data_IF_065831549039
#
_entry.id   IF_065831549039
#
_cell.length_a   1.000
_cell.length_b   1.000
_cell.length_c   1.000
_cell.angle_alpha   90.00
_cell.angle_beta   90.00
_cell.angle_gamma   90.00
#
_symmetry.space_group_name_H-M   'P 1'
#
loop_
_entity.id
_entity.type
_entity.pdbx_description
1 polymer ?
#
# COMPACT_ATOMS: atom_id res chain seq x y z
N UNK A 1 10.72 -37.92 -19.13
CA UNK A 1 9.54 -37.37 -18.38
C UNK A 1 10.75 -36.21 -17.90
N UNK A 2 10.90 -35.03 -18.55
CA UNK A 2 12.04 -34.05 -17.69
C UNK A 2 11.11 -33.44 -16.28
N UNK A 3 11.26 -33.60 -15.00
CA UNK A 3 10.53 -32.85 -14.09
C UNK A 3 11.15 -31.50 -14.45
N UNK A 4 9.92 -30.75 -14.71
CA UNK A 4 10.11 -28.98 -14.46
C UNK A 4 10.69 -28.47 -13.04
N UNK A 5 11.84 -28.04 -12.87
CA UNK A 5 12.48 -27.57 -12.07
C UNK A 5 11.13 -26.62 -11.60
N UNK A 6 10.22 -26.62 -10.96
CA UNK A 6 9.64 -25.45 -10.52
C UNK A 6 10.68 -24.53 -9.66
N UNK A 7 11.09 -23.51 -10.55
CA UNK A 7 11.94 -22.29 -10.05
C UNK A 7 10.77 -21.54 -9.30
N UNK A 8 10.79 -21.10 -7.73
CA UNK A 8 10.23 -20.72 -6.74
C UNK A 8 9.80 -19.22 -7.75
N UNK A 9 8.43 -19.03 -8.37
CA UNK A 9 8.37 -17.97 -9.02
C UNK A 9 9.10 -16.45 -8.52
N UNK A 10 9.69 -15.57 -9.54
CA UNK A 10 9.94 -14.55 -8.79
C UNK A 10 9.11 -13.91 -8.17
N UNK A 11 9.51 -12.73 -7.06
CA UNK A 11 8.59 -11.91 -6.41
C UNK A 11 8.70 -10.74 -6.50
N UNK A 12 9.88 -10.57 -7.61
CA UNK A 12 9.85 -9.33 -8.25
C UNK A 12 10.04 -9.61 -9.93
N UNK A 13 9.18 -8.41 -10.56
CA UNK A 13 9.28 -8.57 -11.82
C UNK A 13 9.24 -6.85 -12.60
N UNK A 14 9.80 -7.23 -13.82
CA UNK A 14 9.90 -5.36 -14.15
C UNK A 14 8.85 -5.45 -15.33
N UNK A 15 7.58 -4.82 -15.79
CA UNK A 15 6.69 -4.07 -16.17
C UNK A 15 7.33 -4.16 -17.61
N UNK A 16 6.14 -4.32 -18.81
CA UNK A 16 6.26 -4.39 -19.93
C UNK A 16 5.80 -3.21 -20.63
N UNK A 17 5.86 -2.01 -21.66
CA UNK A 17 4.79 -1.61 -22.45
C UNK A 17 3.74 -2.69 -22.84
N UNK A 18 2.62 -2.01 -22.60
CA UNK A 18 0.69 -2.33 -22.08
C UNK A 18 0.79 -3.57 -21.64
N UNK A 19 1.92 -3.60 -20.54
CA UNK A 19 1.48 -5.13 -19.44
C UNK A 19 2.11 -4.54 -18.42
N UNK A 20 1.08 -3.89 -17.57
CA UNK A 20 1.36 -3.13 -16.17
C UNK A 20 1.60 -4.06 -15.05
N UNK A 21 1.59 -5.54 -15.41
CA UNK A 21 1.85 -6.61 -14.38
C UNK A 21 3.19 -7.43 -14.52
N UNK A 22 3.86 -6.81 -15.61
CA UNK A 22 4.96 -7.78 -16.12
C UNK A 22 4.62 -8.91 -16.89
N UNK A 23 3.43 -9.11 -17.22
CA UNK A 23 2.74 -10.54 -17.56
C UNK A 23 1.83 -10.12 -17.99
N UNK A 24 1.11 -11.05 -18.66
CA UNK A 24 -0.69 -11.68 -18.93
C UNK A 24 -1.30 -11.49 -17.66
N UNK A 25 -2.62 -10.86 -17.82
CA UNK A 25 -3.52 -11.14 -16.71
C UNK A 25 -3.61 -12.30 -16.22
N UNK A 26 -3.75 -13.70 -17.23
CA UNK A 26 -4.05 -14.80 -16.90
C UNK A 26 -2.78 -15.56 -16.18
N UNK A 27 -1.89 -14.92 -16.35
CA UNK A 27 -0.87 -15.61 -16.05
C UNK A 27 -0.80 -15.29 -14.17
N UNK A 28 -0.79 -13.49 -13.85
CA UNK A 28 -0.93 -13.30 -12.80
C UNK A 28 -1.99 -13.91 -11.81
N UNK A 29 -3.32 -13.90 -11.95
CA UNK A 29 -4.63 -14.78 -11.75
C UNK A 29 -4.13 -16.19 -11.44
N UNK A 30 -3.80 -16.48 -12.36
CA UNK A 30 -2.82 -18.32 -12.02
C UNK A 30 -2.57 -18.36 -10.76
N UNK A 31 -1.39 -17.31 -10.74
CA UNK A 31 0.34 -17.70 -10.07
C UNK A 31 0.22 -16.98 -8.85
N UNK A 32 -0.40 -15.93 -9.06
CA UNK A 32 -0.24 -14.91 -7.93
C UNK A 32 -1.15 -14.06 -6.79
N UNK A 33 -2.38 -13.91 -7.66
CA UNK A 33 -3.26 -13.57 -7.15
C UNK A 33 -4.09 -14.46 -6.01
N UNK A 34 -4.09 -14.52 -4.88
CA UNK A 34 -4.51 -14.38 -3.38
C UNK A 34 -3.43 -15.82 -2.97
N UNK A 35 -2.15 -16.25 -3.64
CA UNK A 35 -1.13 -16.80 -3.07
C UNK A 35 -0.33 -16.55 -2.92
N UNK A 36 0.24 -14.98 -3.19
CA UNK A 36 1.86 -14.95 -3.08
C UNK A 36 2.20 -13.18 -3.44
N UNK A 37 2.79 -12.88 -2.74
CA UNK A 37 3.30 -11.24 -2.83
C UNK A 37 3.76 -10.97 -4.27
N UNK A 38 3.69 -9.82 -5.09
CA UNK A 38 4.72 -9.43 -6.24
C UNK A 38 4.99 -8.18 -6.49
N UNK A 39 6.39 -7.85 -6.52
CA UNK A 39 7.05 -6.62 -6.92
C UNK A 39 7.17 -6.35 -8.12
N UNK A 40 6.05 -5.24 -8.18
CA UNK A 40 6.46 -4.96 -10.56
C UNK A 40 6.65 -3.35 -10.46
N UNK A 41 8.23 -3.77 -11.12
CA UNK A 41 8.65 -2.35 -11.21
C UNK A 41 8.22 -1.63 -12.51
N UNK A 42 8.25 0.10 -12.12
CA UNK A 42 7.99 0.53 -13.17
C UNK A 42 6.78 -0.08 -13.95
N UNK A 43 5.46 -0.35 -13.17
CA UNK A 43 4.16 -0.83 -13.54
C UNK A 43 3.64 0.13 -14.36
N UNK A 44 3.45 1.40 -13.72
CA UNK A 44 3.23 2.65 -14.36
C UNK A 44 4.11 3.76 -14.91
N UNK A 45 4.84 3.75 -16.42
CA UNK A 45 5.99 4.61 -16.30
C UNK A 45 5.75 6.04 -16.03
N UNK A 46 6.72 6.81 -15.79
CA UNK A 46 6.80 8.59 -15.38
C UNK A 46 5.10 8.20 -14.72
N UNK A 47 5.03 7.70 -14.33
CA UNK A 47 3.74 8.14 -13.07
C UNK A 47 3.51 9.39 -12.76
N UNK A 48 2.43 10.34 -12.81
CA UNK A 48 2.19 11.53 -12.09
C UNK A 48 1.14 11.13 -11.21
N UNK A 49 1.37 11.74 -10.10
CA UNK A 49 0.38 11.55 -8.99
C UNK A 49 -0.90 12.20 -9.63
N UNK A 50 -2.17 12.64 -9.67
CA UNK A 50 -3.07 13.04 -9.89
C UNK A 50 -3.74 13.48 -8.58
N UNK A 51 -3.60 13.25 -7.55
CA UNK A 51 -3.49 14.15 -6.14
C UNK A 51 -2.14 14.59 -5.90
N UNK A 52 -2.11 15.92 -5.10
CA UNK A 52 -0.73 16.31 -4.29
C UNK A 52 -1.21 16.39 -3.44
N UNK A 53 -0.02 16.38 -2.19
CA UNK A 53 -0.46 16.66 -0.87
C UNK A 53 -1.35 17.33 -0.09
N UNK A 54 -0.96 18.70 -0.72
CA UNK A 54 -2.29 19.96 -0.32
C UNK A 54 -3.49 19.40 -0.58
N UNK A 55 -3.65 19.28 -1.71
CA UNK A 55 -4.80 18.36 -2.21
C UNK A 55 -5.72 17.45 -1.57
N UNK A 56 -4.71 16.05 -1.28
CA UNK A 56 -5.70 15.18 -0.30
C UNK A 56 -5.76 15.70 1.42
N UNK A 57 -4.85 16.91 2.00
CA UNK A 57 -5.02 17.31 2.54
C UNK A 57 -6.54 18.37 2.79
N UNK A 58 -6.74 18.87 2.08
CA UNK A 58 -7.82 20.03 1.64
C UNK A 58 -9.07 18.61 1.60
N UNK A 59 -8.86 17.46 0.87
CA UNK A 59 -10.29 16.54 0.59
C UNK A 59 -10.31 16.09 2.44
N UNK A 60 -9.30 15.51 3.45
CA UNK A 60 -9.28 15.52 4.44
C UNK A 60 -9.85 16.35 5.86
N UNK A 61 -10.30 17.13 5.21
CA UNK A 61 -11.21 18.10 5.69
C UNK A 61 -12.91 18.34 5.37
N UNK A 62 -12.87 17.54 4.20
CA UNK A 62 -14.55 17.67 3.82
C UNK A 62 -15.53 16.64 4.62
N UNK A 63 -16.53 17.62 4.78
CA UNK A 63 -17.59 16.47 5.12
C UNK A 63 -18.27 15.18 4.69
N UNK A 64 -17.93 14.00 5.47
CA UNK A 64 -18.01 12.78 5.00
C UNK A 64 -17.27 12.15 4.31
N UNK A 65 -16.10 12.68 4.17
CA UNK A 65 -14.81 11.64 3.88
C UNK A 65 -14.13 11.04 4.91
N UNK A 66 -13.50 10.05 4.73
CA UNK A 66 -13.02 8.95 6.03
C UNK A 66 -11.70 9.21 5.89
N UNK A 67 -11.16 10.01 6.54
CA UNK A 67 -9.63 10.44 6.84
C UNK A 67 -9.21 9.80 8.33
N UNK A 68 -8.18 9.49 8.41
CA UNK A 68 -7.40 9.30 9.63
C UNK A 68 -5.38 9.62 9.28
N UNK A 69 -5.43 10.39 10.59
CA UNK A 69 -3.93 11.00 10.55
C UNK A 69 -3.39 9.91 11.87
N UNK A 70 -2.57 9.35 11.21
CA UNK A 70 -1.81 8.28 12.33
C UNK A 70 -0.03 9.22 12.56
N UNK A 71 0.12 9.22 13.96
CA UNK A 71 1.27 9.90 14.33
C UNK A 71 2.15 9.01 15.40
N UNK A 72 3.63 8.65 15.11
CA UNK A 72 4.14 7.54 16.13
C UNK A 72 5.39 9.05 16.72
N UNK A 73 5.39 8.43 17.99
CA UNK A 73 5.83 9.18 19.17
C UNK A 73 7.47 7.73 19.27
N UNK A 74 8.30 7.94 18.31
CA UNK A 74 9.30 7.36 18.21
C UNK A 74 9.92 6.68 19.84
N UNK A 75 10.66 8.19 20.71
CA UNK A 75 10.88 7.98 22.16
C UNK A 75 10.09 7.21 22.79
N UNK A 76 8.82 7.08 22.99
CA UNK A 76 8.07 6.46 23.54
C UNK A 76 7.25 5.35 23.46
N UNK A 77 7.63 5.19 21.56
CA UNK A 77 7.06 3.98 20.74
C UNK A 77 5.36 4.05 21.10
N UNK A 78 5.04 5.21 21.22
CA UNK A 78 3.40 5.55 21.44
C UNK A 78 2.99 6.20 20.10
N UNK A 79 1.53 5.53 19.75
CA UNK A 79 0.69 5.85 18.41
C UNK A 79 -0.31 6.80 18.54
N UNK A 80 -0.56 7.32 18.05
CA UNK A 80 -1.81 8.49 17.77
C UNK A 80 -3.08 8.14 16.58
N UNK A 81 -3.92 7.95 17.16
CA UNK A 81 -4.72 7.86 15.92
C UNK A 81 -5.97 8.99 15.42
N UNK A 82 -5.76 10.36 15.10
CA UNK A 82 -6.98 10.64 14.77
C UNK A 82 -7.80 10.41 13.60
N UNK A 83 -9.68 10.94 13.95
CA UNK A 83 -9.97 10.39 12.73
C UNK A 83 -10.54 11.64 12.34
N UNK A 84 -11.00 11.44 11.11
CA UNK A 84 -11.96 13.03 10.66
C UNK A 84 -13.03 13.53 10.73
N UNK A 85 -13.69 14.84 9.63
CA UNK A 85 -12.99 15.25 9.39
C UNK A 85 -12.13 16.40 9.97
N UNK A 86 -10.69 16.90 9.27
CA UNK A 86 -9.87 17.99 9.86
C UNK A 86 -10.08 18.85 10.06
N UNK A 87 -9.70 19.77 10.50
CA UNK A 87 -9.99 21.39 10.55
C UNK A 87 -8.48 21.62 9.62
N UNK A 88 -8.56 22.91 8.56
CA UNK A 88 -7.59 23.02 7.99
C UNK A 88 -6.01 23.80 8.65
N UNK A 89 -5.78 23.69 9.83
CA UNK A 89 -5.45 23.98 10.61
C UNK A 89 -4.47 23.50 11.55
N UNK A 90 -4.87 22.38 11.65
CA UNK A 90 -4.36 20.72 11.94
C UNK A 90 -2.93 20.35 10.76
N UNK A 91 -2.92 20.63 9.69
CA UNK A 91 -2.19 20.06 9.08
C UNK A 91 -0.65 21.29 9.01
N UNK A 92 -0.82 22.35 8.80
CA UNK A 92 0.61 23.34 9.61
C UNK A 92 0.89 23.31 10.28
N UNK A 93 0.47 22.60 11.68
CA UNK A 93 0.61 22.42 12.68
C UNK A 93 1.45 21.21 12.68
N UNK A 94 1.73 20.03 12.06
CA UNK A 94 2.28 19.02 12.01
C UNK A 94 3.76 19.05 11.34
N UNK A 95 4.46 17.93 12.39
CA UNK A 95 5.48 18.09 12.32
C UNK A 95 6.31 17.63 10.67
N UNK A 96 7.48 17.77 10.55
CA UNK A 96 8.20 17.30 8.97
C UNK A 96 8.43 15.69 9.17
N UNK A 97 8.05 14.96 9.73
CA UNK A 97 8.09 13.74 10.24
C UNK A 97 7.38 12.70 11.02
N UNK A 98 7.19 11.26 10.74
CA UNK A 98 6.79 10.74 11.19
C UNK A 98 5.26 10.45 11.92
N UNK A 99 4.43 11.38 10.90
CA UNK A 99 3.27 11.09 10.58
C UNK A 99 2.86 10.88 9.26
N UNK A 100 1.51 9.75 9.02
CA UNK A 100 0.36 9.98 7.92
C UNK A 100 -0.53 10.16 7.90
N UNK A 101 -1.19 11.20 6.78
CA UNK A 101 -2.06 10.82 6.99
C UNK A 101 -2.73 9.49 5.70
N UNK A 102 -4.25 9.55 5.76
CA UNK A 102 -4.94 7.94 5.38
C UNK A 102 -6.32 8.74 4.85
N UNK A 103 -6.52 8.96 3.33
CA UNK A 103 -7.71 9.40 3.16
C UNK A 103 -8.44 8.09 2.16
N UNK A 104 -9.49 7.61 2.47
CA UNK A 104 -10.15 6.50 2.05
C UNK A 104 -11.24 6.74 0.76
N UNK A 105 -11.84 6.32 -0.01
CA UNK A 105 -12.68 6.02 -1.39
C UNK A 105 -12.31 7.62 -2.14
N UNK A 106 -10.95 7.90 -2.52
CA UNK A 106 -10.72 8.85 -3.23
C UNK A 106 -11.21 8.92 -4.69
N UNK A 107 -11.44 7.95 -5.22
CA UNK A 107 -11.82 7.27 -6.50
C UNK A 107 -13.21 8.15 -6.75
N UNK A 108 -13.97 8.35 -5.85
CA UNK A 108 -15.64 8.56 -5.16
C UNK A 108 -15.54 10.25 -5.42
N UNK A 109 -14.40 10.92 -5.01
CA UNK A 109 -13.91 12.35 -4.97
C UNK A 109 -13.09 12.70 -6.41
N UNK A 110 -12.36 12.17 -6.91
CA UNK A 110 -11.22 12.47 -8.19
C UNK A 110 -11.56 11.38 -9.13
N UNK A 111 -11.72 12.22 -10.36
CA UNK A 111 -12.27 11.45 -11.39
C UNK A 111 -10.79 10.38 -12.11
N UNK A 112 -9.82 11.16 -12.20
CA UNK A 112 -8.09 11.06 -12.33
C UNK A 112 -7.73 10.00 -11.20
N UNK A 113 -8.02 10.35 -9.77
CA UNK A 113 -7.66 8.58 -9.60
C UNK A 113 -8.95 7.46 -9.66
N UNK A 114 -9.98 7.62 -10.13
CA UNK A 114 -10.87 6.82 -10.47
C UNK A 114 -10.28 6.13 -11.51
N UNK A 115 -9.59 6.60 -12.53
CA UNK A 115 -9.06 6.12 -13.67
C UNK A 115 -7.91 5.34 -13.82
N UNK A 116 -7.32 4.90 -12.67
CA UNK A 116 -6.19 4.64 -12.19
C UNK A 116 -7.11 2.56 -11.84
N UNK A 117 -8.14 2.91 -11.71
CA UNK A 117 -9.05 1.30 -11.69
C UNK A 117 -9.05 0.56 -12.62
N UNK A 118 -9.18 1.13 -13.89
CA UNK A 118 -9.81 0.41 -15.03
C UNK A 118 -8.40 0.11 -15.43
N UNK A 119 -7.17 0.11 -15.07
CA UNK A 119 -5.75 -1.04 -15.40
C UNK A 119 -5.92 -2.37 -14.26
N UNK A 120 -7.21 -2.46 -13.55
CA UNK A 120 -7.39 -3.71 -12.64
C UNK A 120 -8.74 -4.42 -13.58
N UNK A 121 -8.99 -4.03 -14.42
CA UNK A 121 -10.15 -4.24 -15.36
C UNK A 121 -10.12 -5.99 -15.40
N UNK A 122 -9.08 -6.43 -15.18
CA UNK A 122 -9.17 -8.06 -15.16
C UNK A 122 -9.22 -8.88 -14.26
N UNK A 123 -9.97 -7.85 -12.79
CA UNK A 123 -10.54 -8.56 -11.83
C UNK A 123 -11.67 -8.08 -12.29
N UNK A 124 -13.21 -9.15 -11.40
CA UNK A 124 -14.18 -8.99 -11.55
C UNK A 124 -14.71 -7.50 -10.76
N UNK A 125 -15.05 -6.30 -11.53
CA UNK A 125 -15.71 -5.14 -10.44
C UNK A 125 -16.30 -5.55 -9.02
N UNK A 126 -16.76 -6.19 -8.61
CA UNK A 126 -17.41 -6.73 -7.17
C UNK A 126 -16.41 -6.79 -6.13
N UNK A 127 -15.06 -7.22 -6.63
CA UNK A 127 -13.70 -7.43 -5.40
C UNK A 127 -12.87 -6.34 -5.32
N UNK A 128 -13.58 -4.73 -6.51
CA UNK A 128 -12.72 -3.98 -6.00
C UNK A 128 -13.65 -3.15 -4.99
N UNK A 129 -12.83 -2.63 -4.18
CA UNK A 129 -13.44 -1.45 -2.94
C UNK A 129 -13.21 -0.37 -3.24
N UNK A 130 -12.03 0.05 -3.10
CA UNK A 130 -11.55 1.54 -3.29
C UNK A 130 -10.04 1.75 -3.56
N UNK A 131 -10.05 3.13 -3.77
CA UNK A 131 -8.87 3.82 -3.97
C UNK A 131 -8.62 4.59 -2.60
N UNK A 132 -7.85 3.71 -1.74
CA UNK A 132 -7.35 4.58 -0.54
C UNK A 132 -5.82 5.74 -1.09
N UNK A 133 -5.59 6.87 -0.88
CA UNK A 133 -4.20 7.45 -0.91
C UNK A 133 -3.87 7.63 0.57
N UNK A 134 -2.64 7.48 0.83
CA UNK A 134 -2.17 7.84 1.88
C UNK A 134 -0.57 8.95 1.30
N UNK A 135 -0.62 9.86 2.24
CA UNK A 135 0.68 10.72 2.31
C UNK A 135 1.11 10.16 4.09
N UNK A 136 2.61 10.44 3.68
CA UNK A 136 3.59 10.05 4.95
C UNK A 136 4.51 11.10 4.77
N UNK A 137 4.62 11.81 6.00
CA UNK A 137 6.10 12.76 6.27
C UNK A 137 7.22 11.79 6.29
N UNK A 138 8.56 12.16 6.51
CA UNK A 138 9.62 11.41 6.63
C UNK A 138 9.36 10.73 7.86
N UNK A 139 9.81 9.17 7.96
CA UNK A 139 9.63 8.23 8.57
C UNK A 139 8.14 7.75 8.91
N UNK A 140 7.08 8.42 8.62
CA UNK A 140 5.74 8.18 9.19
C UNK A 140 5.72 6.74 8.72
N UNK A 141 4.36 5.83 9.02
CA UNK A 141 4.25 4.70 8.98
C UNK A 141 2.99 4.76 9.22
N UNK A 142 2.69 3.61 9.23
CA UNK A 142 1.31 3.14 10.03
C UNK A 142 1.30 1.92 10.96
N UNK A 143 2.86 1.40 10.77
CA UNK A 143 3.67 -0.08 11.71
C UNK A 143 3.08 -1.15 11.09
N UNK A 144 3.56 -2.33 11.12
CA UNK A 144 3.60 -3.53 11.03
C UNK A 144 2.38 -3.90 11.25
N UNK A 145 1.44 -4.35 9.95
CA UNK A 145 0.27 -4.79 10.31
C UNK A 145 0.16 -5.92 8.91
N UNK A 146 -1.45 -6.31 8.89
CA UNK A 146 -1.58 -7.28 8.26
C UNK A 146 -3.21 -6.77 8.09
N UNK A 147 -3.62 -6.69 6.70
CA UNK A 147 -4.86 -6.88 5.92
C UNK A 147 -5.71 -8.20 6.19
N UNK A 148 -6.96 -7.73 5.48
CA UNK A 148 -7.71 -9.27 4.88
C UNK A 148 -8.25 -9.29 3.35
N UNK A 149 -8.02 -8.33 3.18
CA UNK A 149 -8.36 -7.96 1.61
C UNK A 149 -6.67 -7.61 0.86
N UNK A 150 -6.71 -8.35 -0.56
CA UNK A 150 -5.48 -8.07 -1.63
C UNK A 150 -5.65 -6.89 -1.69
N UNK A 151 -4.45 -6.34 -2.61
CA UNK A 151 -3.95 -4.84 -2.21
C UNK A 151 -3.08 -4.88 -2.84
N UNK A 152 -2.82 -3.61 -4.27
CA UNK A 152 -2.11 -3.28 -4.69
C UNK A 152 -1.32 -1.67 -4.36
N UNK A 153 -0.40 -1.63 -3.96
CA UNK A 153 0.41 -0.53 -3.21
C UNK A 153 1.10 0.15 -4.28
N UNK A 154 0.24 0.81 -4.99
CA UNK A 154 1.13 1.54 -5.86
C UNK A 154 2.19 2.98 -5.69
N UNK A 155 3.12 3.45 -6.02
CA UNK A 155 4.26 4.34 -5.51
C UNK A 155 3.44 5.60 -6.34
N UNK A 156 3.09 6.66 -5.85
CA UNK A 156 2.44 7.78 -6.52
C UNK A 156 3.68 8.80 -6.43
N UNK A 157 3.91 9.22 -5.40
CA UNK A 157 5.22 10.10 -5.12
C UNK A 157 6.36 10.18 -4.03
N UNK A 158 7.14 10.47 -4.28
CA UNK A 158 8.33 10.31 -3.62
C UNK A 158 8.95 8.73 -3.22
N UNK A 159 9.51 8.47 -2.56
CA UNK A 159 10.26 7.13 -2.22
C UNK A 159 9.68 6.62 -0.82
N UNK A 160 9.21 5.10 -0.41
CA UNK A 160 9.07 4.15 0.23
C UNK A 160 9.54 2.85 0.33
N UNK A 161 10.23 2.47 1.67
CA UNK A 161 10.91 1.49 1.99
C UNK A 161 9.25 0.66 2.39
N UNK A 162 9.45 -0.33 1.58
CA UNK A 162 8.44 -1.77 1.91
C UNK A 162 9.17 -2.59 2.20
N UNK A 163 8.43 -3.02 3.32
CA UNK A 163 9.52 -4.64 4.00
C UNK A 163 7.90 -5.59 4.30
N UNK A 164 8.11 -6.62 4.10
CA UNK A 164 6.87 -7.52 4.00
C UNK A 164 7.54 -9.72 4.36
N UNK A 165 6.58 -9.83 5.26
CA UNK A 165 6.98 -11.30 5.14
C UNK A 165 6.06 -12.23 4.39
N UNK A 166 7.22 -12.96 3.01
CA UNK A 166 6.58 -13.57 2.42
C UNK A 166 6.83 -14.74 2.84
N UNK A 167 6.75 -15.29 4.37
CA UNK A 167 7.39 -16.95 4.93
C UNK A 167 6.89 -17.86 4.41
N UNK A 168 5.35 -17.62 4.23
CA UNK A 168 3.99 -18.52 4.10
C UNK A 168 3.93 -18.68 2.75
N UNK A 169 4.26 -17.99 1.78
CA UNK A 169 4.20 -18.09 0.23
C UNK A 169 5.92 -18.33 -0.40
N UNK A 170 6.53 -18.78 0.48
CA UNK A 170 7.80 -19.73 -0.04
C UNK A 170 7.92 -20.92 0.86
N UNK A 171 7.15 -21.17 1.02
CA UNK A 171 6.81 -22.87 1.90
C UNK A 171 7.48 -22.84 3.45
N UNK A 172 7.55 -21.27 4.02
CA UNK A 172 8.55 -21.37 4.96
C UNK A 172 7.24 -21.64 5.91
N UNK A 173 7.36 -20.55 7.51
CA UNK A 173 6.42 -20.71 8.73
C UNK A 173 5.71 -19.68 8.48
N UNK A 174 4.21 -19.94 8.88
CA UNK A 174 3.09 -19.04 9.27
C UNK A 174 4.01 -18.25 10.05
N UNK A 175 3.80 -16.15 9.77
CA UNK A 175 4.13 -15.59 10.64
C UNK A 175 3.17 -15.52 11.97
N UNK A 176 3.88 -15.01 13.53
CA UNK A 176 3.05 -14.97 13.95
C UNK A 176 1.62 -13.53 13.97
N UNK A 177 0.80 -13.95 14.33
CA UNK A 177 -0.44 -12.84 14.21
C UNK A 177 -0.78 -12.44 15.06
N UNK A 178 0.01 -12.38 16.14
CA UNK A 178 -0.29 -11.65 17.72
C UNK A 178 -0.06 -10.24 17.90
N UNK A 179 -1.08 -9.43 18.04
CA UNK A 179 -0.89 -7.72 17.65
C UNK A 179 -0.88 -7.26 19.33
N UNK A 180 -0.30 -5.90 19.18
CA UNK A 180 -0.01 -5.49 20.35
C UNK A 180 -1.48 -4.98 20.95
N UNK A 181 -1.59 -4.72 22.38
CA UNK A 181 -2.90 -4.78 23.02
C UNK A 181 -3.05 -2.99 24.09
N UNK A 182 -1.52 -2.38 23.61
CA UNK A 182 -1.17 -1.21 23.89
C UNK A 182 -1.47 -0.06 23.19
N UNK A 183 -2.13 -0.31 21.96
CA UNK A 183 -2.40 0.63 20.94
C UNK A 183 -3.42 0.37 20.09
N UNK A 184 -4.57 1.21 19.71
CA UNK A 184 -5.71 1.28 18.56
C UNK A 184 -5.49 0.66 17.29
N UNK A 185 -4.31 0.68 16.85
CA UNK A 185 -3.86 0.13 15.62
C UNK A 185 -3.48 -1.22 15.65
N UNK A 186 -3.78 -2.09 14.60
CA UNK A 186 -3.46 -4.04 14.60
C UNK A 186 -2.26 -3.68 14.18
N UNK A 187 -1.25 -3.56 15.32
CA UNK A 187 0.09 -3.83 14.63
C UNK A 187 0.56 -4.89 15.79
N UNK A 188 1.40 -5.40 14.50
CA UNK A 188 1.91 -7.27 15.06
C UNK A 188 3.43 -6.79 15.81
N UNK A 189 3.27 -7.67 17.13
CA UNK A 189 3.79 -7.73 18.32
C UNK A 189 5.30 -8.43 17.73
N UNK A 190 5.56 -8.83 16.56
CA UNK A 190 6.62 -9.33 15.97
C UNK A 190 6.56 -9.21 14.18
N UNK A 191 7.38 -8.75 14.00
CA UNK A 191 7.25 -8.37 12.06
C UNK A 191 8.96 -9.08 12.01
N UNK A 192 9.00 -9.98 10.50
CA UNK A 192 10.32 -9.95 10.65
C UNK A 192 10.84 -10.50 9.37
N UNK A 193 10.78 -9.02 8.82
CA UNK A 193 10.81 -9.34 6.98
C UNK A 193 11.81 -10.02 6.19
N UNK A 194 10.88 -10.59 5.64
CA UNK A 194 11.93 -11.49 4.68
C UNK A 194 12.36 -11.01 3.30
N UNK A 195 11.99 -9.79 3.06
CA UNK A 195 11.86 -8.46 1.63
C UNK A 195 11.94 -7.74 2.04
N UNK A 196 12.67 -6.53 1.15
CA UNK A 196 12.92 -5.18 1.67
C UNK A 196 13.59 -4.50 0.23
N UNK A 197 12.29 -3.37 0.20
CA UNK A 197 12.92 -2.75 -1.45
C UNK A 197 12.25 -1.11 -0.82
N UNK A 198 13.17 -0.15 -1.39
CA UNK A 198 12.48 1.17 -1.97
C UNK A 198 12.03 1.06 -3.10
N UNK A 199 10.50 1.69 -3.23
CA UNK A 199 9.47 2.04 -4.28
C UNK A 199 10.00 3.60 -5.24
N UNK A 200 9.90 3.22 -6.04
CA UNK A 200 10.08 4.95 -6.37
C UNK A 200 9.14 4.97 -7.52
N UNK A 201 8.26 6.09 -7.93
CA UNK A 201 7.05 6.70 -8.66
C UNK A 201 6.84 5.36 -9.53
N UNK A 202 5.52 5.05 -9.92
CA UNK A 202 5.49 3.81 -10.90
C UNK A 202 5.58 2.15 -10.71
N UNK A 203 6.39 2.15 -9.47
CA UNK A 203 6.89 0.34 -8.83
C UNK A 203 4.88 0.43 -8.00
N UNK A 204 5.02 -0.61 -8.43
CA UNK A 204 3.58 -1.40 -7.54
C UNK A 204 3.99 -2.69 -6.67
N UNK A 205 3.44 -2.72 -5.57
CA UNK A 205 3.68 -4.04 -4.92
C UNK A 205 1.92 -4.81 -4.85
N UNK A 206 1.98 -5.91 -5.21
CA UNK A 206 0.83 -6.59 -4.45
C UNK A 206 1.11 -7.30 -3.36
N UNK A 207 0.15 -7.49 -2.19
CA UNK A 207 0.40 -8.07 -1.27
C UNK A 207 -1.50 -8.94 -1.00
#
# INVERSE_FOLDING_TARGET
MAARKSSAPLIEVTARPGQPLGMAPATFLRDFWQKRPLLIRNAFPDFQTPVQPEDLAGLACEEGVLARLIEHDKAQDGWRVRTGPFQEDVFPALPDHDWTLLVQDVDKWDPDVRALIEHFSFLPRWRMDDVMISFAATGGSVGAHVDQYDVFLLQAHGHRRWQIDASESIKGKQPPLGFRPDVELKLLKVFKPTHDWVLAPGDMLYL
#
